data_IF_969556768668
#
_entry.id   IF_969556768668
#
_cell.length_a   1.000
_cell.length_b   1.000
_cell.length_c   1.000
_cell.angle_alpha   90.00
_cell.angle_beta   90.00
_cell.angle_gamma   90.00
#
_symmetry.space_group_name_H-M   'P 1'
#
loop_
_entity.id
_entity.type
_entity.pdbx_description
1 polymer ?
#
# COMPACT_ATOMS: atom_id res chain seq x y z
N UNK A 1 16.98 -81.15 -17.87
CA UNK A 1 17.27 -79.54 -17.41
C UNK A 1 16.21 -79.69 -17.28
N UNK A 2 16.32 -78.74 -15.76
CA UNK A 2 15.07 -79.05 -14.93
C UNK A 2 14.44 -77.83 -15.23
N UNK A 3 13.30 -77.36 -15.34
CA UNK A 3 11.87 -76.48 -15.55
C UNK A 3 11.91 -75.42 -14.74
N UNK A 4 11.97 -74.42 -14.75
CA UNK A 4 11.69 -72.94 -14.21
C UNK A 4 10.91 -72.37 -13.63
N UNK A 5 10.02 -72.93 -12.27
CA UNK A 5 8.87 -72.34 -12.16
C UNK A 5 8.59 -70.76 -12.49
N UNK A 6 7.17 -70.40 -11.81
CA UNK A 6 7.01 -69.15 -12.30
C UNK A 6 6.65 -68.54 -11.29
N UNK A 7 7.18 -67.30 -10.82
CA UNK A 7 7.92 -66.18 -9.50
C UNK A 7 6.24 -65.54 -9.64
N UNK A 8 6.02 -65.74 -7.89
CA UNK A 8 4.51 -64.96 -7.57
C UNK A 8 4.95 -64.16 -7.56
N UNK A 9 4.04 -62.89 -8.08
CA UNK A 9 4.17 -61.60 -7.91
C UNK A 9 3.11 -61.08 -6.59
N UNK A 10 3.91 -60.02 -5.70
CA UNK A 10 3.07 -59.70 -4.44
C UNK A 10 1.96 -58.67 -4.69
N UNK A 11 0.88 -58.83 -4.34
CA UNK A 11 -0.22 -58.15 -3.86
C UNK A 11 0.17 -56.31 -3.57
N UNK A 12 -0.26 -55.28 -4.73
CA UNK A 12 -0.21 -53.81 -4.71
C UNK A 12 -1.31 -53.70 -3.25
N UNK A 13 -0.69 -52.44 -2.72
CA UNK A 13 -1.22 -52.42 -1.28
C UNK A 13 -2.42 -51.40 -1.94
N UNK A 14 -3.58 -51.67 -0.97
CA UNK A 14 -4.72 -50.86 -1.55
C UNK A 14 -4.97 -49.69 -0.29
N UNK A 15 -4.63 -48.16 -1.00
CA UNK A 15 -4.77 -47.27 -0.43
C UNK A 15 -5.78 -47.15 -0.38
N UNK A 16 -6.72 -47.18 0.45
CA UNK A 16 -8.42 -46.81 0.97
C UNK A 16 -7.74 -45.54 1.78
N UNK A 17 -7.64 -44.28 0.97
CA UNK A 17 -7.97 -43.27 1.69
C UNK A 17 -8.47 -41.97 1.01
N UNK A 18 -9.39 -42.65 1.14
CA UNK A 18 -10.76 -41.32 0.29
C UNK A 18 -10.78 -39.78 1.29
N UNK A 19 -9.81 -39.41 1.20
CA UNK A 19 -10.55 -37.93 2.04
C UNK A 19 -11.33 -37.18 0.97
N UNK A 20 -12.45 -37.23 1.33
CA UNK A 20 -13.39 -36.55 1.20
C UNK A 20 -13.45 -35.28 1.45
N UNK A 21 -12.63 -34.40 0.72
CA UNK A 21 -12.02 -32.73 1.49
C UNK A 21 -14.20 -32.41 1.59
N UNK A 22 -13.96 -31.87 2.81
CA UNK A 22 -15.28 -30.91 2.61
C UNK A 22 -15.37 -29.67 1.86
N UNK A 23 -16.19 -29.78 0.77
CA UNK A 23 -16.87 -29.17 -0.42
C UNK A 23 -17.39 -27.92 0.76
N UNK A 24 -16.78 -26.89 1.48
CA UNK A 24 -17.45 -25.75 2.13
C UNK A 24 -17.67 -25.02 1.15
N UNK A 25 -19.20 -24.76 0.51
CA UNK A 25 -19.57 -23.43 -0.62
C UNK A 25 -19.12 -22.48 0.79
N UNK A 26 -17.62 -21.98 0.38
CA UNK A 26 -17.68 -20.41 0.59
C UNK A 26 -17.41 -19.73 -0.37
N UNK A 27 -18.26 -18.44 -0.35
CA UNK A 27 -18.96 -17.61 -1.37
C UNK A 27 -16.91 -17.34 -2.11
N UNK A 28 -16.90 -17.99 -3.30
CA UNK A 28 -15.84 -17.58 -4.07
C UNK A 28 -15.55 -16.22 -3.74
N UNK A 29 -14.35 -15.50 -3.13
CA UNK A 29 -14.30 -13.78 -3.55
C UNK A 29 -13.61 -13.87 -5.04
N UNK A 30 -14.62 -12.86 -5.40
CA UNK A 30 -13.67 -12.50 -7.17
C UNK A 30 -12.50 -11.86 -7.11
N UNK A 31 -11.92 -11.61 -6.48
CA UNK A 31 -10.33 -11.03 -6.30
C UNK A 31 -8.98 -12.29 -5.56
N UNK A 32 -8.23 -12.10 -6.30
CA UNK A 32 -6.96 -13.38 -5.19
C UNK A 32 -6.79 -12.45 -4.25
N UNK A 33 -6.60 -13.49 -2.85
CA UNK A 33 -6.50 -12.74 -1.79
C UNK A 33 -5.26 -13.91 -1.47
N UNK A 34 -4.14 -12.61 -1.07
CA UNK A 34 -2.72 -13.05 -0.51
C UNK A 34 -2.80 -13.19 1.43
N UNK A 35 -2.99 -14.53 1.68
CA UNK A 35 -2.85 -14.05 2.93
C UNK A 35 -1.35 -14.48 3.58
N UNK A 36 -0.79 -13.35 4.86
CA UNK A 36 0.28 -13.63 5.02
C UNK A 36 0.57 -14.44 6.76
N UNK A 37 0.82 -15.51 6.93
CA UNK A 37 0.97 -15.85 8.67
C UNK A 37 1.42 -14.57 9.32
N UNK A 38 1.03 -13.16 9.68
CA UNK A 38 1.44 -12.72 10.38
C UNK A 38 0.01 -12.45 10.96
N UNK A 39 0.17 -11.59 12.55
CA UNK A 39 -1.33 -11.19 13.21
C UNK A 39 -1.85 -9.86 12.55
N UNK A 40 -0.39 -9.08 12.50
CA UNK A 40 -1.00 -7.61 11.71
C UNK A 40 0.00 -7.33 10.73
N UNK A 41 -0.05 -6.50 9.07
CA UNK A 41 0.32 -6.36 8.41
C UNK A 41 1.37 -5.05 8.80
N UNK A 42 2.87 -4.80 8.91
CA UNK A 42 3.12 -3.25 9.59
C UNK A 42 3.58 -2.52 8.32
N UNK A 43 3.32 -1.33 8.40
CA UNK A 43 3.38 -0.21 7.36
C UNK A 43 4.46 -1.00 6.41
N UNK A 44 6.50 -1.51 6.54
CA UNK A 44 6.69 -1.49 5.88
C UNK A 44 6.68 -2.62 4.88
N UNK A 45 5.39 -4.01 5.21
CA UNK A 45 5.35 -5.18 4.77
C UNK A 45 3.96 -4.57 3.36
N UNK A 46 3.14 -3.47 3.94
CA UNK A 46 2.38 -3.01 2.73
C UNK A 46 2.73 -2.13 2.00
N UNK A 47 3.83 -1.65 2.27
CA UNK A 47 4.75 -0.77 1.35
C UNK A 47 5.71 -1.28 0.77
N UNK A 48 5.87 -2.77 0.99
CA UNK A 48 6.71 -3.41 -0.06
C UNK A 48 5.71 -4.03 -1.00
N UNK A 49 4.63 -4.86 -0.36
CA UNK A 49 3.49 -5.34 -1.43
C UNK A 49 2.95 -4.16 -2.24
N UNK A 50 2.91 -3.23 -2.02
CA UNK A 50 2.60 -2.21 -2.56
C UNK A 50 3.20 -1.59 -3.73
N UNK A 51 4.52 -1.26 -3.69
CA UNK A 51 5.66 -1.13 -4.71
C UNK A 51 5.55 -2.57 -5.47
N UNK A 52 5.90 -4.15 -5.20
CA UNK A 52 5.94 -5.14 -5.82
C UNK A 52 4.77 -5.49 -6.88
N UNK A 53 3.33 -5.16 -6.45
CA UNK A 53 2.20 -5.24 -7.19
C UNK A 53 2.38 -4.02 -8.11
N UNK A 54 3.12 -2.81 -7.90
CA UNK A 54 3.21 -1.42 -9.04
C UNK A 54 3.53 -2.58 -10.11
N UNK A 55 4.66 -2.82 -9.44
CA UNK A 55 5.66 -3.55 -10.64
C UNK A 55 4.87 -4.74 -11.60
N UNK A 56 4.44 -5.92 -11.21
CA UNK A 56 3.73 -6.45 -11.25
C UNK A 56 2.33 -5.85 -12.51
N UNK A 57 1.74 -4.81 -12.25
CA UNK A 57 0.91 -3.87 -12.91
C UNK A 57 1.14 -3.21 -14.21
N UNK A 58 2.76 -2.68 -13.67
CA UNK A 58 3.21 -2.42 -15.08
C UNK A 58 4.10 -3.14 -16.10
N UNK A 59 4.09 -4.41 -15.97
CA UNK A 59 4.34 -5.33 -16.76
C UNK A 59 3.03 -6.50 -17.54
N UNK A 60 1.78 -6.92 -16.56
CA UNK A 60 0.91 -7.41 -16.57
C UNK A 60 0.05 -6.71 -17.42
N UNK A 61 0.20 -5.37 -17.42
CA UNK A 61 -0.45 -4.26 -18.68
C UNK A 61 0.06 -3.91 -19.54
N UNK A 62 1.19 -4.36 -19.88
CA UNK A 62 2.35 -4.45 -21.00
C UNK A 62 2.54 -3.13 -20.77
N UNK A 63 2.90 -2.04 -19.84
CA UNK A 63 2.99 -0.87 -19.67
C UNK A 63 4.91 -1.03 -20.07
N UNK A 64 5.38 -2.16 -19.67
CA UNK A 64 6.67 -2.46 -19.84
C UNK A 64 7.02 -3.90 -20.16
N UNK A 65 8.23 -3.83 -21.49
CA UNK A 65 8.41 -5.44 -21.80
C UNK A 65 8.84 -6.22 -20.94
N UNK A 66 9.49 -5.65 -19.88
CA UNK A 66 10.28 -6.81 -18.51
C UNK A 66 9.76 -6.51 -17.23
N UNK A 67 9.48 -7.22 -16.26
CA UNK A 67 9.25 -7.32 -14.97
C UNK A 67 10.77 -5.75 -14.15
N UNK A 68 10.10 -5.35 -13.50
CA UNK A 68 10.85 -3.59 -13.60
C UNK A 68 12.25 -4.06 -13.02
N UNK A 69 12.05 -4.92 -12.35
CA UNK A 69 13.62 -5.64 -11.34
C UNK A 69 14.51 -6.24 -12.75
N UNK A 70 13.89 -6.17 -13.35
CA UNK A 70 15.12 -7.52 -14.84
C UNK A 70 15.43 -5.70 -15.69
N UNK A 71 14.37 -5.44 -15.66
CA UNK A 71 14.93 -3.47 -16.76
C UNK A 71 16.36 -3.02 -16.12
N UNK A 72 16.75 -2.79 -15.19
CA UNK A 72 17.84 -2.41 -14.41
C UNK A 72 18.97 -3.00 -14.82
N UNK A 73 18.78 -4.48 -14.95
CA UNK A 73 19.83 -5.90 -15.07
C UNK A 73 20.43 -5.69 -16.90
N UNK A 74 19.31 -5.54 -17.85
CA UNK A 74 19.46 -5.86 -19.02
C UNK A 74 20.38 -4.99 -19.82
N UNK A 75 21.60 -5.51 -20.47
CA UNK A 75 22.61 -3.91 -20.89
C UNK A 75 22.06 -3.35 -22.42
N UNK A 76 21.62 -2.32 -22.28
CA UNK A 76 21.25 -1.99 -23.67
C UNK A 76 21.94 -1.75 -24.36
N UNK A 77 21.92 -2.82 -25.42
CA UNK A 77 22.54 -2.56 -26.70
C UNK A 77 22.60 -1.67 -27.42
N UNK A 78 22.58 -1.75 -28.75
CA UNK A 78 22.17 -0.63 -29.55
C UNK A 78 21.29 0.08 -29.65
N UNK A 79 20.17 -0.05 -28.71
CA UNK A 79 18.98 0.13 -28.55
C UNK A 79 18.95 1.69 -28.37
N UNK A 80 17.70 2.04 -29.29
CA UNK A 80 17.21 4.01 -29.75
C UNK A 80 18.00 4.44 -28.33
N UNK A 81 18.69 5.81 -28.60
CA UNK A 81 18.89 6.56 -27.25
C UNK A 81 17.60 6.83 -26.47
N UNK A 82 16.57 7.17 -27.08
CA UNK A 82 14.88 7.25 -26.60
C UNK A 82 14.60 6.13 -25.60
N UNK A 83 14.98 5.16 -26.00
CA UNK A 83 14.14 3.54 -25.23
C UNK A 83 14.81 3.48 -23.88
N UNK A 84 16.27 4.16 -24.05
CA UNK A 84 17.42 4.11 -23.00
C UNK A 84 17.09 4.74 -22.18
N UNK A 85 16.44 6.58 -22.47
CA UNK A 85 16.15 7.53 -21.71
C UNK A 85 14.46 7.15 -20.85
N UNK A 86 13.98 6.52 -21.85
CA UNK A 86 12.57 6.47 -21.00
C UNK A 86 12.28 4.84 -20.02
N UNK A 87 13.53 4.24 -20.00
CA UNK A 87 13.81 3.33 -19.41
C UNK A 87 14.43 3.82 -17.67
N UNK A 88 15.24 4.85 -17.65
CA UNK A 88 16.38 5.33 -17.23
C UNK A 88 14.97 5.73 -16.18
N UNK A 89 14.38 7.05 -16.68
CA UNK A 89 13.17 7.93 -16.29
C UNK A 89 12.07 6.97 -15.32
N UNK A 90 11.57 5.81 -16.01
CA UNK A 90 10.37 4.79 -15.10
C UNK A 90 11.27 4.51 -14.09
N UNK A 91 12.61 3.85 -14.20
CA UNK A 91 13.55 3.21 -12.96
C UNK A 91 13.86 4.45 -11.79
N UNK A 92 13.81 5.45 -12.43
CA UNK A 92 14.23 6.54 -11.37
C UNK A 92 12.57 6.27 -10.66
N UNK A 93 11.72 6.92 -11.31
CA UNK A 93 10.33 7.02 -10.92
C UNK A 93 10.06 6.32 -9.61
N UNK A 94 10.21 4.48 -10.46
CA UNK A 94 9.55 3.69 -9.46
C UNK A 94 10.66 3.76 -8.18
N UNK A 95 11.98 4.22 -8.13
CA UNK A 95 12.35 3.96 -7.05
C UNK A 95 12.18 5.00 -5.97
N UNK A 96 11.90 6.36 -6.53
CA UNK A 96 11.33 6.98 -5.62
C UNK A 96 9.86 7.40 -5.02
N UNK A 97 9.33 6.56 -6.05
CA UNK A 97 8.04 6.01 -5.54
C UNK A 97 8.10 5.03 -4.57
N UNK A 98 8.92 3.94 -4.55
CA UNK A 98 9.01 2.61 -3.64
C UNK A 98 9.62 3.14 -2.48
N UNK A 99 10.70 4.59 -2.20
CA UNK A 99 11.05 5.06 -1.18
C UNK A 99 10.03 5.63 -0.74
N UNK A 100 9.11 6.30 -0.76
CA UNK A 100 8.00 7.33 -0.91
C UNK A 100 6.69 6.59 0.06
N UNK A 101 7.13 5.21 -0.48
CA UNK A 101 5.99 4.03 0.04
C UNK A 101 5.92 3.86 1.54
N UNK A 102 7.14 3.69 1.93
CA UNK A 102 7.70 3.22 2.95
C UNK A 102 7.11 4.45 4.05
N UNK A 103 7.54 5.42 3.62
CA UNK A 103 7.17 6.53 4.82
C UNK A 103 5.62 6.76 4.50
N UNK A 104 4.56 6.58 3.48
CA UNK A 104 3.48 7.00 3.28
C UNK A 104 2.62 5.80 3.96
N UNK A 105 3.09 5.22 4.01
CA UNK A 105 2.38 3.84 4.86
C UNK A 105 2.77 4.41 6.53
N UNK A 106 3.64 4.53 7.08
CA UNK A 106 3.41 5.00 8.45
C UNK A 106 2.99 6.20 8.69
N UNK A 107 2.75 7.01 7.57
CA UNK A 107 1.67 8.20 7.73
C UNK A 107 0.32 8.04 7.94
N UNK A 108 0.12 6.97 7.12
CA UNK A 108 -1.16 6.75 6.94
C UNK A 108 -1.64 5.95 7.80
N UNK A 109 -0.67 5.07 9.13
CA UNK A 109 -0.85 4.16 9.54
C UNK A 109 -1.31 5.24 10.73
N UNK A 110 -0.45 6.18 11.12
CA UNK A 110 -1.00 7.24 12.04
C UNK A 110 -2.14 8.06 11.62
N UNK A 111 -2.37 8.29 10.74
CA UNK A 111 -3.20 9.48 10.59
C UNK A 111 -4.68 8.63 10.49
N UNK A 112 -5.17 7.00 9.98
CA UNK A 112 -5.84 6.06 10.38
C UNK A 112 -5.96 5.64 11.90
N UNK A 113 -5.17 5.90 13.12
CA UNK A 113 -4.82 5.18 14.05
C UNK A 113 -5.75 6.33 14.59
N UNK A 114 -5.62 7.99 14.29
CA UNK A 114 -6.43 9.16 14.95
C UNK A 114 -7.77 9.13 14.40
N UNK A 115 -8.16 8.86 13.36
CA UNK A 115 -9.65 8.83 12.89
C UNK A 115 -10.42 7.00 14.01
N UNK A 116 -10.08 6.23 14.01
CA UNK A 116 -10.83 4.99 14.52
C UNK A 116 -10.99 5.48 16.07
N UNK A 117 -10.47 6.79 17.11
CA UNK A 117 -10.25 6.91 18.07
C UNK A 117 -9.23 5.30 18.83
N UNK A 118 -8.52 4.85 17.84
CA UNK A 118 -7.98 3.24 18.16
C UNK A 118 -7.25 3.18 19.19
N UNK A 119 -7.71 1.82 19.65
CA UNK A 119 -6.71 1.45 20.98
C UNK A 119 -5.30 0.57 20.33
N UNK A 120 -5.02 0.95 21.33
CA UNK A 120 -3.00 0.43 20.43
C UNK A 120 -3.37 -1.22 20.07
N UNK A 121 -3.18 -1.60 18.95
CA UNK A 121 -3.22 -2.90 18.03
C UNK A 121 -4.82 -2.86 17.33
N UNK A 122 -5.62 -1.78 17.44
CA UNK A 122 -6.51 -1.83 15.90
C UNK A 122 -5.88 -1.94 14.49
N UNK A 123 -6.40 -2.85 14.08
CA UNK A 123 -6.37 -2.97 12.30
C UNK A 123 -6.81 -2.74 12.00
N UNK A 124 -6.77 -1.63 10.61
CA UNK A 124 -7.34 -0.84 9.48
C UNK A 124 -7.34 -1.27 8.59
N UNK A 125 -8.47 -0.94 7.45
CA UNK A 125 -8.50 -1.41 6.11
C UNK A 125 -7.34 -0.27 5.13
N UNK A 126 -6.90 -0.42 4.41
CA UNK A 126 -6.12 0.45 3.16
C UNK A 126 -6.42 0.30 2.03
N UNK A 127 -6.70 1.41 1.04
CA UNK A 127 -6.90 1.13 -0.36
C UNK A 127 -5.90 1.57 -1.00
N UNK A 128 -5.23 1.18 -2.12
CA UNK A 128 -4.30 1.92 -2.83
C UNK A 128 -4.87 1.38 -4.30
N UNK A 129 -5.15 2.54 -5.61
CA UNK A 129 -5.59 2.17 -6.54
C UNK A 129 -4.13 2.77 -7.56
N UNK A 130 -4.13 1.52 -8.65
CA UNK A 130 -3.50 1.90 -9.84
C UNK A 130 -4.26 2.38 -11.21
N UNK A 131 -4.11 3.15 -11.40
CA UNK A 131 -4.85 3.63 -12.77
C UNK A 131 -4.22 3.46 -14.09
N UNK A 132 -4.11 2.99 -15.04
CA UNK A 132 -3.55 2.90 -16.03
C UNK A 132 -4.29 3.36 -17.22
N UNK A 133 -3.94 4.67 -17.83
CA UNK A 133 -4.25 4.77 -18.84
C UNK A 133 -4.10 6.49 -18.92
N UNK A 134 -4.71 7.36 -20.10
CA UNK A 134 -4.07 8.78 -20.46
C UNK A 134 -4.06 9.81 -19.52
N UNK A 135 -5.23 9.55 -18.36
CA UNK A 135 -5.37 10.93 -17.11
C UNK A 135 -6.45 9.93 -16.67
N UNK A 136 -6.29 10.43 -15.25
CA UNK A 136 -7.04 9.99 -13.90
C UNK A 136 -8.61 9.53 -14.59
N UNK A 137 -9.39 10.76 -15.04
CA UNK A 137 -10.52 10.33 -15.43
C UNK A 137 -11.01 9.26 -16.66
N UNK A 138 -9.92 8.86 -17.70
CA UNK A 138 -10.10 8.04 -18.80
C UNK A 138 -9.37 7.09 -18.45
N UNK A 139 -8.73 6.76 -17.56
CA UNK A 139 -8.39 5.37 -17.02
C UNK A 139 -9.18 3.81 -17.57
N UNK A 140 -8.09 3.62 -18.80
CA UNK A 140 -8.18 2.75 -19.14
C UNK A 140 -8.88 0.82 -17.99
N UNK A 141 -7.64 1.00 -16.98
CA UNK A 141 -7.67 -0.19 -16.33
C UNK A 141 -7.53 0.49 -14.78
N UNK A 142 -8.37 0.05 -14.04
CA UNK A 142 -8.40 0.17 -12.60
C UNK A 142 -8.29 -0.78 -11.67
N UNK A 143 -6.69 -0.50 -10.71
CA UNK A 143 -6.32 -2.20 -10.09
C UNK A 143 -6.50 -1.66 -8.88
N UNK A 144 -7.15 -2.13 -7.85
CA UNK A 144 -7.78 -2.03 -6.17
C UNK A 144 -6.89 -2.72 -6.05
N UNK A 145 -5.72 -2.41 -4.65
CA UNK A 145 -5.09 -3.28 -4.11
C UNK A 145 -6.10 -3.09 -2.62
N UNK A 146 -6.55 -3.79 -1.82
CA UNK A 146 -7.29 -3.76 -0.75
C UNK A 146 -6.02 -4.41 0.33
N UNK A 147 -5.47 -4.15 1.76
CA UNK A 147 -4.93 -4.09 2.53
C UNK A 147 -5.63 -4.39 4.04
N UNK A 148 -6.28 -5.22 4.10
CA UNK A 148 -6.96 -6.03 5.57
C UNK A 148 -6.22 -6.73 6.51
N UNK A 149 -6.21 -6.24 7.91
CA UNK A 149 -5.28 -5.69 8.99
C UNK A 149 -3.53 -4.99 9.27
N UNK A 150 -3.78 -3.95 8.70
CA UNK A 150 -2.86 -2.86 8.59
C UNK A 150 -3.23 -2.66 10.13
N UNK A 151 -1.39 -2.51 10.80
CA UNK A 151 -1.45 -1.95 11.97
C UNK A 151 -1.69 -0.40 11.67
N UNK A 152 -2.69 0.09 12.91
CA UNK A 152 -2.86 1.51 13.18
C UNK A 152 -1.97 1.86 14.44
N UNK A 153 -1.13 2.70 14.26
CA UNK A 153 -0.19 3.10 15.38
C UNK A 153 0.42 4.84 15.48
N UNK A 154 0.19 5.44 16.44
CA UNK A 154 0.60 6.80 16.35
C UNK A 154 2.26 6.01 16.12
N UNK A 155 2.80 7.62 15.73
CA UNK A 155 4.46 7.70 15.67
C UNK A 155 4.90 8.55 17.02
N UNK A 156 5.59 7.85 17.79
CA UNK A 156 6.22 8.26 18.88
C UNK A 156 5.05 8.11 20.17
N UNK A 157 4.49 7.20 20.15
CA UNK A 157 3.32 6.49 21.06
C UNK A 157 3.83 5.80 21.72
N UNK A 158 4.77 5.38 23.01
CA UNK A 158 5.28 4.63 23.45
C UNK A 158 3.82 3.08 23.67
N UNK A 159 4.26 2.42 23.47
CA UNK A 159 3.20 0.93 23.95
C UNK A 159 3.34 0.67 25.59
N UNK A 160 4.09 1.45 26.33
CA UNK A 160 4.09 1.25 27.75
C UNK A 160 3.09 1.16 28.92
N UNK A 161 1.82 1.96 27.99
CA UNK A 161 0.76 1.94 29.42
C UNK A 161 -0.53 1.38 29.12
N UNK A 162 -0.45 -0.06 28.63
CA UNK A 162 -1.25 -0.63 28.42
C UNK A 162 -1.58 -1.03 29.70
N UNK A 163 -0.84 -1.25 30.52
CA UNK A 163 -0.45 -1.90 31.62
C UNK A 163 -1.96 -1.78 32.79
N UNK A 164 -2.69 -2.23 33.14
CA UNK A 164 -3.62 -1.88 34.26
C UNK A 164 -3.60 -1.19 34.98
N UNK A 165 -4.37 -0.29 35.05
CA UNK A 165 -4.43 0.58 36.22
C UNK A 165 -6.06 0.38 36.10
N UNK A 166 -6.50 -0.54 36.19
CA UNK A 166 -7.69 -0.72 36.99
C UNK A 166 -7.48 -0.79 38.70
N UNK A 167 -7.32 0.50 38.92
CA UNK A 167 -7.37 0.81 40.51
C UNK A 167 -8.02 1.89 40.58
N UNK A 168 -9.49 1.21 41.24
CA UNK A 168 -10.02 2.31 42.09
C UNK A 168 -9.84 2.93 43.05
N UNK A 169 -9.59 4.02 42.54
CA UNK A 169 -9.05 5.63 43.34
C UNK A 169 -9.75 6.80 43.24
N UNK A 170 -10.79 6.63 43.76
CA UNK A 170 -11.36 7.94 44.61
C UNK A 170 -11.79 9.13 43.34
N UNK A 171 -13.06 9.46 43.49
CA UNK A 171 -13.51 10.97 42.54
C UNK A 171 -12.71 12.03 43.37
N UNK A 172 -12.10 13.16 42.94
CA UNK A 172 -12.14 14.56 43.02
C UNK A 172 -12.19 15.18 42.15
N UNK A 173 -13.70 15.05 42.78
CA UNK A 173 -14.26 16.61 42.56
C UNK A 173 -13.96 18.14 42.75
N UNK A 174 -13.60 18.90 41.80
CA UNK A 174 -12.67 19.71 41.99
C UNK A 174 -13.62 20.97 40.75
N UNK A 175 -14.73 21.32 41.66
CA UNK A 175 -15.32 22.98 40.92
C UNK A 175 -14.41 23.91 40.89
N UNK A 176 -13.64 24.48 39.98
CA UNK A 176 -13.59 26.19 40.00
C UNK A 176 -14.30 26.56 38.07
N UNK A 177 -15.14 27.26 38.31
CA UNK A 177 -15.34 28.07 37.54
C UNK A 177 -13.97 28.80 37.12
N UNK A 178 -14.76 29.57 35.46
CA UNK A 178 -14.28 31.00 35.60
C UNK A 178 -14.10 30.78 33.92
N UNK A 179 -15.26 31.74 33.33
CA UNK A 179 -15.49 32.51 32.72
C UNK A 179 -14.11 33.42 32.14
N UNK A 180 -14.13 33.14 30.36
CA UNK A 180 -14.30 34.69 30.17
C UNK A 180 -14.18 34.48 28.00
N UNK A 181 -15.22 35.45 28.06
CA UNK A 181 -15.56 36.12 26.55
C UNK A 181 -14.82 37.12 25.66
N UNK A 182 -14.81 36.96 24.58
CA UNK A 182 -14.82 38.00 23.73
C UNK A 182 -13.86 38.38 23.09
N UNK A 183 -12.92 38.09 22.09
CA UNK A 183 -12.54 38.44 20.83
C UNK A 183 -12.53 39.14 19.27
N UNK A 184 -13.18 39.76 19.57
CA UNK A 184 -13.61 40.03 17.83
C UNK A 184 -12.35 40.57 16.96
N UNK A 185 -12.29 40.44 15.62
CA UNK A 185 -11.47 41.27 14.85
C UNK A 185 -11.94 40.94 13.37
N UNK A 186 -12.95 41.85 13.16
CA UNK A 186 -13.07 42.09 10.83
C UNK A 186 -11.80 42.47 10.48
N UNK A 187 -11.33 41.89 9.58
CA UNK A 187 -10.72 42.41 8.68
C UNK A 187 -10.64 41.87 7.19
N UNK A 188 -11.39 42.09 5.75
CA UNK A 188 -11.04 42.81 4.66
C UNK A 188 -9.79 42.84 4.67
N UNK A 189 -9.93 42.34 3.25
CA UNK A 189 -9.10 42.44 1.98
C UNK A 189 -9.71 41.74 0.88
N UNK A 190 -10.48 41.96 -0.35
CA UNK A 190 -10.78 41.85 -1.68
C UNK A 190 -9.14 42.61 -2.83
N UNK A 191 -8.11 41.47 -2.94
CA UNK A 191 -7.33 41.56 -3.70
C UNK A 191 -7.42 40.84 -4.76
N UNK A 192 -7.72 41.32 -6.25
CA UNK A 192 -8.06 41.11 -7.61
C UNK A 192 -6.57 41.22 -8.32
N UNK A 193 -5.92 40.53 -8.67
CA UNK A 193 -4.74 40.64 -9.95
C UNK A 193 -4.71 39.93 -10.68
N UNK A 194 -5.03 40.06 -11.79
CA UNK A 194 -4.48 39.88 -13.76
C UNK A 194 -3.35 39.28 -13.56
N UNK A 195 -3.95 37.83 -14.80
CA UNK A 195 -2.71 36.91 -15.54
C UNK A 195 -1.56 37.93 -16.44
N UNK A 196 -0.27 38.15 -16.14
CA UNK A 196 -0.09 37.94 -16.97
C UNK A 196 0.42 36.92 -18.15
N UNK A 197 -0.19 37.32 -19.28
CA UNK A 197 0.35 36.38 -20.66
C UNK A 197 1.65 36.70 -21.38
N UNK A 198 2.20 35.69 -21.54
CA UNK A 198 4.14 35.69 -21.69
C UNK A 198 4.09 34.44 -22.99
N UNK A 199 3.91 34.63 -24.06
CA UNK A 199 4.79 34.70 -25.31
C UNK A 199 5.61 33.83 -25.14
N UNK A 200 4.71 33.09 -26.68
CA UNK A 200 5.80 32.04 -27.50
C UNK A 200 6.96 33.09 -27.92
N UNK A 201 8.35 32.56 -27.66
CA UNK A 201 9.27 33.04 -28.08
C UNK A 201 10.54 31.20 -28.86
N UNK A 202 10.42 31.14 -30.33
CA UNK A 202 11.14 30.85 -30.58
C UNK A 202 12.42 30.26 -30.09
N UNK A 203 13.60 29.48 -31.09
CA UNK A 203 14.92 29.42 -31.23
C UNK A 203 15.68 29.06 -29.98
N UNK A 204 16.59 28.22 -29.89
CA UNK A 204 17.86 27.97 -30.63
C UNK A 204 18.33 26.30 -30.79
N UNK A 205 19.01 26.09 -32.27
CA UNK A 205 19.34 24.86 -32.42
C UNK A 205 20.78 24.94 -30.99
N UNK A 206 21.05 23.90 -30.94
CA UNK A 206 22.39 23.56 -30.09
C UNK A 206 23.36 21.97 -30.69
N UNK A 207 23.85 22.09 -31.88
CA UNK A 207 24.47 21.14 -31.95
C UNK A 207 25.70 20.77 -30.68
N UNK A 208 25.95 19.67 -30.06
CA UNK A 208 26.64 19.23 -29.03
C UNK A 208 28.05 18.36 -29.59
N UNK A 209 29.03 18.68 -29.94
CA UNK A 209 30.00 18.22 -30.56
C UNK A 209 30.30 17.06 -29.48
N UNK A 210 30.63 16.28 -29.62
CA UNK A 210 31.42 14.96 -28.96
C UNK A 210 32.95 15.85 -28.81
N UNK A 211 33.08 15.47 -27.42
CA UNK A 211 34.22 15.91 -26.80
C UNK A 211 34.74 15.08 -25.33
N UNK A 212 35.43 14.00 -26.25
CA UNK A 212 36.28 12.67 -25.70
C UNK A 212 37.20 13.72 -24.66
N UNK A 213 37.42 13.47 -23.11
CA UNK A 213 38.13 13.85 -22.10
C UNK A 213 38.60 12.40 -21.77
N UNK A 214 39.88 11.34 -21.89
CA UNK A 214 40.72 10.37 -20.75
C UNK A 214 41.57 11.89 -19.84
N UNK A 215 41.17 11.10 -18.57
CA UNK A 215 41.97 11.48 -17.54
C UNK A 215 41.93 11.02 -16.25
N UNK A 216 43.25 10.01 -15.80
CA UNK A 216 43.15 9.51 -15.15
C UNK A 216 43.99 10.15 -14.36
N UNK A 217 42.96 10.13 -12.70
CA UNK A 217 43.52 10.47 -11.36
C UNK A 217 43.59 9.32 -10.42
N UNK A 218 44.49 8.75 -10.09
CA UNK A 218 44.93 8.09 -9.20
C UNK A 218 45.36 9.02 -8.02
N UNK A 219 44.11 8.90 -6.89
CA UNK A 219 44.47 9.55 -5.45
C UNK A 219 44.00 9.00 -4.42
N UNK A 220 45.44 8.13 -3.91
CA UNK A 220 46.14 7.53 -2.54
C UNK A 220 45.83 8.45 -1.52
N UNK A 221 44.97 9.15 -0.55
CA UNK A 221 44.69 9.91 0.11
C UNK A 221 44.02 9.55 1.46
N UNK A 222 43.84 9.22 2.82
CA UNK A 222 45.41 9.14 3.57
C UNK A 222 44.79 8.74 5.12
N UNK A 223 45.57 8.11 5.52
CA UNK A 223 45.51 7.68 6.92
C UNK A 223 45.31 8.57 7.78
N UNK A 224 44.26 8.85 8.93
CA UNK A 224 44.83 9.64 9.71
C UNK A 224 43.52 9.63 10.85
N UNK A 225 44.31 8.93 12.05
CA UNK A 225 44.48 9.25 13.34
C UNK A 225 43.23 8.76 13.96
N UNK A 226 43.77 7.97 15.44
CA UNK A 226 42.80 7.86 16.55
C UNK A 226 42.69 9.12 16.96
N UNK A 227 41.55 9.50 17.52
CA UNK A 227 41.38 10.22 18.67
C UNK A 227 40.95 9.68 20.15
N UNK A 228 41.94 9.04 20.53
CA UNK A 228 42.02 8.50 22.03
C UNK A 228 41.19 9.60 22.64
N UNK A 229 40.05 10.28 23.21
CA UNK A 229 39.38 10.59 24.42
C UNK A 229 39.16 10.38 25.30
N UNK A 230 39.88 9.91 26.54
CA UNK A 230 39.30 9.21 28.06
C UNK A 230 38.60 10.40 28.49
N UNK A 231 37.58 10.48 28.91
CA UNK A 231 36.42 11.01 29.85
C UNK A 231 36.14 10.16 30.43
N UNK A 232 36.83 9.54 32.27
CA UNK A 232 36.37 9.61 32.81
C UNK A 232 35.78 10.26 33.74
N UNK A 233 34.06 10.05 33.71
CA UNK A 233 33.23 11.03 34.84
C UNK A 233 31.87 9.50 34.60
N UNK A 234 32.10 8.97 36.32
CA UNK A 234 31.38 7.99 36.51
C UNK A 234 30.27 8.59 37.30
N UNK A 235 28.99 8.61 36.73
CA UNK A 235 27.94 8.91 37.68
C UNK A 235 27.35 7.96 38.45
N UNK A 236 26.83 8.11 39.64
CA UNK A 236 26.46 7.23 40.75
C UNK A 236 25.86 5.80 40.33
N UNK A 237 26.16 4.58 40.93
CA UNK A 237 25.45 3.48 40.56
C UNK A 237 24.12 3.50 41.24
N UNK A 238 22.73 3.49 40.56
CA UNK A 238 21.31 3.21 40.59
C UNK A 238 21.33 1.92 39.55
N UNK A 239 20.98 0.70 40.54
CA UNK A 239 20.91 -0.28 39.67
C UNK A 239 19.90 -0.63 39.12
N UNK A 240 20.11 -0.32 37.29
CA UNK A 240 19.22 -0.23 36.49
C UNK A 240 18.26 -0.98 36.79
N UNK A 241 16.80 -0.52 37.11
CA UNK A 241 15.67 -1.47 36.99
C UNK A 241 15.88 -1.82 35.86
N UNK A 242 15.15 -3.33 36.18
CA UNK A 242 15.09 -4.35 34.89
C UNK A 242 13.76 -3.56 33.60
N UNK A 243 14.44 -3.40 32.75
CA UNK A 243 14.22 -2.87 31.84
C UNK A 243 12.95 -4.04 31.09
N UNK A 244 11.86 -3.64 30.86
CA UNK A 244 10.92 -4.41 30.07
C UNK A 244 11.74 -5.36 28.86
N UNK A 245 11.43 -6.42 28.73
CA UNK A 245 12.17 -7.04 27.80
C UNK A 245 12.24 -6.76 27.09
N UNK A 246 12.98 -6.75 25.59
CA UNK A 246 13.26 -6.09 24.65
C UNK A 246 12.07 -6.58 23.95
N UNK A 247 11.90 -6.01 22.47
CA UNK A 247 10.34 -7.05 21.77
C UNK A 247 11.72 -7.60 21.31
N UNK A 248 10.69 -8.51 20.87
CA UNK A 248 11.32 -9.55 20.08
C UNK A 248 12.38 -9.44 18.62
N UNK A 249 13.22 -9.05 18.76
CA UNK A 249 13.78 -8.37 17.58
C UNK A 249 13.76 -9.46 16.40
N UNK A 250 12.84 -9.55 15.54
CA UNK A 250 13.10 -10.28 14.24
C UNK A 250 13.92 -9.88 13.94
N UNK A 251 15.50 -10.80 13.39
CA UNK A 251 16.27 -10.04 12.38
C UNK A 251 16.20 -9.42 11.57
N UNK A 252 17.14 -8.20 10.97
CA UNK A 252 16.66 -7.97 9.51
C UNK A 252 16.59 -8.40 8.70
N UNK A 253 17.80 -9.76 9.10
CA UNK A 253 17.86 -11.04 7.48
C UNK A 253 16.78 -11.46 7.76
N UNK A 254 16.12 -12.03 8.87
CA UNK A 254 14.07 -12.49 8.68
C UNK A 254 13.54 -11.58 8.55
N UNK A 255 13.60 -10.76 8.51
CA UNK A 255 12.52 -9.63 7.98
C UNK A 255 12.35 -9.52 6.41
N UNK A 256 13.94 -9.11 5.50
CA UNK A 256 14.23 -9.22 4.59
C UNK A 256 13.72 -10.62 3.59
N UNK A 257 13.76 -11.96 4.37
CA UNK A 257 13.33 -13.30 4.15
C UNK A 257 11.75 -13.27 4.19
N UNK A 258 11.08 -12.30 5.22
CA UNK A 258 9.65 -12.21 5.08
C UNK A 258 9.20 -11.86 3.97
N UNK A 259 9.94 -10.79 3.58
CA UNK A 259 9.28 -9.53 2.80
C UNK A 259 9.43 -10.14 1.19
N UNK A 260 10.49 -10.99 0.95
CA UNK A 260 11.02 -12.17 -0.40
C UNK A 260 9.87 -13.04 -0.61
N UNK A 261 9.62 -13.71 1.22
CA UNK A 261 8.30 -14.74 1.11
C UNK A 261 6.88 -14.34 0.70
N UNK A 262 6.75 -12.87 1.12
CA UNK A 262 5.85 -12.37 0.84
C UNK A 262 5.24 -11.78 -0.72
N UNK A 263 6.59 -11.06 -0.96
CA UNK A 263 6.86 -10.92 -2.57
C UNK A 263 6.08 -12.70 -3.48
N UNK A 264 7.42 -13.45 -2.97
CA UNK A 264 6.95 -14.66 -4.34
C UNK A 264 5.30 -14.92 -3.89
N UNK A 265 4.72 -15.20 -3.01
CA UNK A 265 3.59 -15.35 -2.73
C UNK A 265 2.26 -14.55 -3.58
N UNK A 266 3.09 -13.11 -3.70
CA UNK A 266 1.83 -12.34 -4.11
C UNK A 266 2.05 -12.32 -5.93
N UNK A 267 3.11 -12.51 -6.38
CA UNK A 267 3.81 -13.08 -7.67
C UNK A 267 2.89 -14.31 -8.34
N UNK A 268 2.83 -15.09 -7.27
CA UNK A 268 2.79 -16.41 -7.47
C UNK A 268 0.79 -16.91 -7.72
N UNK A 269 0.42 -15.70 -6.67
CA UNK A 269 -1.37 -15.48 -6.68
C UNK A 269 -1.92 -15.07 -8.04
N UNK A 270 -0.95 -14.15 -8.27
CA UNK A 270 -1.56 -12.95 -9.13
C UNK A 270 -1.18 -14.59 -10.44
N UNK A 271 -0.10 -14.74 -10.81
CA UNK A 271 -0.01 -15.91 -12.03
C UNK A 271 -1.12 -17.12 -11.66
N UNK A 272 -1.34 -17.34 -10.61
CA UNK A 272 -2.22 -18.61 -10.36
C UNK A 272 -3.99 -17.85 -11.08
N UNK A 273 -4.53 -16.23 -10.68
CA UNK A 273 -6.00 -16.03 -10.64
C UNK A 273 -5.74 -15.89 -12.49
N UNK A 274 -4.59 -15.65 -13.09
CA UNK A 274 -4.69 -14.90 -14.44
C UNK A 274 -4.55 -16.83 -15.06
N UNK A 275 -4.01 -17.41 -15.10
CA UNK A 275 -4.37 -18.91 -15.01
C UNK A 275 -5.84 -19.08 -15.23
N UNK A 276 -6.76 -18.95 -14.01
CA UNK A 276 -8.03 -18.79 -13.83
C UNK A 276 -8.79 -18.01 -14.36
N UNK A 277 -8.65 -17.05 -15.31
CA UNK A 277 -9.11 -16.13 -15.76
C UNK A 277 -9.69 -14.56 -15.16
N UNK A 278 -9.19 -14.72 -13.48
CA UNK A 278 -9.81 -13.98 -12.63
C UNK A 278 -8.03 -13.03 -12.89
N UNK A 279 -7.30 -12.80 -13.35
CA UNK A 279 -6.02 -12.23 -13.23
C UNK A 279 -6.31 -10.91 -13.75
N UNK A 280 -4.99 -10.07 -13.92
CA UNK A 280 -5.18 -8.08 -13.97
C UNK A 280 -3.87 -7.92 -15.35
N UNK A 281 -4.26 -9.21 -15.89
CA UNK A 281 -3.39 -9.10 -17.29
C UNK A 281 -3.92 -8.65 -18.53
N UNK A 282 -3.49 -7.86 -18.56
CA UNK A 282 -4.56 -7.17 -20.15
C UNK A 282 -3.19 -6.80 -20.81
N UNK A 283 -3.88 -6.88 -22.18
CA UNK A 283 -3.25 -6.75 -23.69
C UNK A 283 -3.73 -4.86 -23.90
N UNK A 284 -2.46 -3.67 -23.41
CA UNK A 284 -2.68 -2.74 -23.38
C UNK A 284 -1.81 -1.61 -24.06
N UNK A 285 -1.43 -0.59 -25.18
CA UNK A 285 -0.65 0.08 -25.67
C UNK A 285 -0.15 1.11 -24.24
N UNK A 286 1.12 1.18 -24.51
CA UNK A 286 1.76 1.86 -23.18
C UNK A 286 1.24 3.19 -23.11
N UNK A 287 1.04 3.58 -21.75
CA UNK A 287 0.15 4.89 -21.57
C UNK A 287 0.68 4.91 -20.16
N UNK A 288 -0.51 6.17 -19.71
CA UNK A 288 0.47 6.71 -18.31
C UNK A 288 -0.18 5.97 -17.20
N UNK A 289 0.61 5.59 -15.83
CA UNK A 289 0.17 5.12 -15.21
C UNK A 289 0.43 5.88 -13.59
N UNK A 290 -0.96 6.37 -12.95
CA UNK A 290 -1.00 6.78 -11.86
C UNK A 290 -1.45 5.65 -10.74
N UNK A 291 -0.97 6.49 -9.38
CA UNK A 291 -1.04 5.68 -8.43
C UNK A 291 -1.55 6.58 -7.49
N UNK A 292 -2.80 6.31 -6.75
CA UNK A 292 -3.47 6.97 -5.94
C UNK A 292 -3.79 6.12 -4.66
N UNK A 293 -3.82 6.86 -3.02
CA UNK A 293 -4.14 6.29 -1.83
C UNK A 293 -5.18 6.97 -1.37
N UNK A 294 -5.52 5.67 -0.31
CA UNK A 294 -7.42 6.05 -0.24
C UNK A 294 -6.83 6.42 1.31
N UNK A 295 -7.24 8.02 1.88
CA UNK A 295 -6.82 8.64 3.40
C UNK A 295 -7.69 9.54 3.47
N UNK A 296 -7.67 9.70 5.07
CA UNK A 296 -8.11 10.83 5.81
C UNK A 296 -8.38 12.27 5.12
N UNK A 297 -8.67 12.96 5.33
CA UNK A 297 -8.15 14.25 4.84
C UNK A 297 -6.47 15.06 5.81
N UNK A 298 -7.27 14.63 6.78
CA UNK A 298 -5.46 14.64 8.02
C UNK A 298 -4.38 13.92 7.73
N UNK A 299 -4.15 13.27 6.52
CA UNK A 299 -3.35 12.88 6.01
C UNK A 299 -2.07 13.86 5.31
N UNK A 300 -0.96 13.69 5.65
CA UNK A 300 -0.43 15.01 5.09
C UNK A 300 0.92 14.16 4.82
N UNK A 301 1.28 14.33 3.64
CA UNK A 301 2.21 13.53 2.98
C UNK A 301 3.33 14.27 1.38
N UNK A 302 4.36 14.80 1.85
CA UNK A 302 5.24 15.93 0.86
C UNK A 302 5.00 15.18 -0.50
N UNK A 303 4.89 13.85 -0.82
CA UNK A 303 4.68 13.27 -2.29
C UNK A 303 3.35 13.01 -2.60
N UNK A 304 2.35 13.59 -1.91
CA UNK A 304 0.96 13.14 -2.17
C UNK A 304 0.08 14.10 -2.03
N UNK A 305 -0.38 14.64 -3.17
CA UNK A 305 -1.62 15.30 -3.87
C UNK A 305 -3.21 15.39 -3.92
N UNK A 306 -3.96 15.85 -2.44
CA UNK A 306 -5.20 15.55 -2.31
C UNK A 306 -6.16 15.65 -3.75
N UNK A 307 -6.92 14.64 -4.12
CA UNK A 307 -7.76 14.76 -5.60
C UNK A 307 -8.75 14.51 -5.15
N UNK A 308 -9.78 15.43 -4.87
CA UNK A 308 -11.56 15.45 -4.32
C UNK A 308 -12.11 15.63 -5.28
N UNK A 309 -11.72 15.54 -7.11
CA UNK A 309 -12.17 16.02 -8.27
C UNK A 309 -12.84 14.67 -8.72
N UNK A 310 -11.61 13.69 -8.29
CA UNK A 310 -12.14 12.25 -8.63
C UNK A 310 -12.42 11.15 -7.94
N UNK A 311 -12.71 11.61 -6.48
CA UNK A 311 -13.60 10.82 -5.86
C UNK A 311 -14.55 10.26 -5.65
N UNK A 312 -15.45 10.12 -6.31
CA UNK A 312 -16.81 9.70 -6.66
C UNK A 312 -16.75 8.98 -7.40
N UNK A 313 -15.78 9.09 -8.54
CA UNK A 313 -15.70 7.74 -9.73
C UNK A 313 -14.81 6.24 -9.03
N UNK A 314 -13.79 6.52 -7.99
CA UNK A 314 -13.36 6.07 -7.77
C UNK A 314 -13.54 5.32 -6.49
N UNK A 315 -14.46 5.86 -5.69
CA UNK A 315 -15.52 5.45 -4.54
C UNK A 315 -16.31 4.10 -4.73
N UNK A 316 -16.96 4.55 -6.00
CA UNK A 316 -17.48 3.81 -6.95
C UNK A 316 -16.62 2.39 -7.72
N UNK A 317 -15.70 2.94 -8.28
CA UNK A 317 -14.93 1.56 -8.19
C UNK A 317 -14.75 0.44 -6.97
N UNK A 318 -14.18 1.61 -6.12
CA UNK A 318 -14.00 0.92 -4.52
C UNK A 318 -15.13 -0.24 -3.74
N UNK A 319 -16.40 0.67 -4.08
CA UNK A 319 -17.51 -0.25 -3.66
C UNK A 319 -17.53 -1.42 -4.92
N UNK A 320 -17.18 -1.37 -6.00
CA UNK A 320 -17.73 -2.31 -6.85
C UNK A 320 -16.75 -3.69 -6.63
N UNK A 321 -15.49 -3.31 -6.21
CA UNK A 321 -14.55 -4.03 -5.31
C UNK A 321 -14.81 -4.62 -4.14
N UNK A 322 -15.59 -3.89 -3.23
CA UNK A 322 -15.86 -4.64 -2.04
C UNK A 322 -16.86 -5.16 -2.48
N UNK A 323 -17.78 -5.38 -2.80
CA UNK A 323 -19.57 -5.51 -3.12
C UNK A 323 -18.45 -7.61 -3.76
N UNK A 324 -17.91 -7.18 -5.07
CA UNK A 324 -17.43 -8.51 -5.45
C UNK A 324 -16.34 -9.54 -4.80
N UNK A 325 -15.55 -8.65 -3.52
CA UNK A 325 -15.16 -9.46 -2.52
C UNK A 325 -16.03 -10.02 -1.39
N UNK A 326 -17.40 -9.92 -1.67
CA UNK A 326 -18.29 -10.37 -0.51
C UNK A 326 -18.19 -9.46 0.77
N UNK A 327 -17.39 -8.50 0.90
CA UNK A 327 -17.28 -7.53 1.98
C UNK A 327 -18.59 -5.89 2.13
N UNK A 328 -19.12 -5.89 0.71
CA UNK A 328 -20.04 -5.00 0.69
C UNK A 328 -21.43 -5.77 1.53
N UNK A 329 -21.63 -4.48 2.90
CA UNK A 329 -22.44 -4.78 3.44
C UNK A 329 -23.86 -5.87 2.17
N UNK A 330 -23.76 -6.14 2.38
CA UNK A 330 -25.56 -7.20 1.85
C UNK A 330 -26.70 -6.58 2.78
N UNK A 331 -26.87 -5.40 1.84
CA UNK A 331 -28.18 -5.11 2.68
C UNK A 331 -28.87 -6.02 2.79
N UNK A 332 -29.51 -6.46 4.26
CA UNK A 332 -30.22 -7.55 4.23
C UNK A 332 -31.34 -7.40 4.24
N UNK A 333 -31.95 -6.26 3.94
CA UNK A 333 -33.06 -6.23 3.20
C UNK A 333 -33.18 -6.97 1.54
N UNK A 334 -33.65 -7.89 1.76
CA UNK A 334 -33.81 -8.82 0.64
C UNK A 334 -34.90 -8.22 -0.58
N UNK A 335 -34.82 -6.98 -1.35
CA UNK A 335 -34.64 -6.66 -2.53
C UNK A 335 -34.38 -7.41 -3.69
N UNK A 336 -34.71 -8.01 -3.96
CA UNK A 336 -34.53 -8.44 -5.25
C UNK A 336 -34.38 -7.81 -6.42
N UNK A 337 -33.31 -6.85 -6.24
CA UNK A 337 -32.89 -6.10 -7.73
C UNK A 337 -31.84 -6.20 -8.28
N UNK A 338 -31.05 -7.51 -7.59
CA UNK A 338 -29.85 -8.10 -8.16
C UNK A 338 -29.63 -7.95 -10.01
N UNK A 339 -30.26 -8.39 -10.74
CA UNK A 339 -30.65 -8.64 -11.98
C UNK A 339 -30.51 -7.54 -12.72
N UNK A 340 -30.77 -6.15 -12.19
CA UNK A 340 -30.58 -5.25 -13.54
C UNK A 340 -29.35 -4.55 -13.69
N UNK A 341 -28.28 -4.98 -13.31
CA UNK A 341 -26.97 -4.19 -13.49
C UNK A 341 -25.64 -4.97 -14.21
N UNK A 342 -25.93 -6.37 -14.84
CA UNK A 342 -24.60 -6.95 -15.10
C UNK A 342 -24.58 -6.80 -16.55
N UNK A 343 -25.67 -5.55 -17.15
CA UNK A 343 -25.63 -5.84 -18.81
C UNK A 343 -25.21 -4.66 -19.19
N UNK A 344 -24.65 -3.41 -18.12
CA UNK A 344 -24.90 -2.11 -19.04
C UNK A 344 -23.15 -1.61 -19.01
N UNK A 345 -22.34 -2.39 -18.62
CA UNK A 345 -20.96 -1.27 -18.60
C UNK A 345 -19.85 -2.54 -18.98
N UNK A 346 -19.31 -3.04 -19.76
CA UNK A 346 -18.54 -4.04 -20.26
C UNK A 346 -16.91 -3.04 -20.39
N UNK A 347 -16.84 -1.71 -20.46
CA UNK A 347 -15.63 -1.17 -20.47
C UNK A 347 -14.88 -0.65 -19.44
N UNK A 348 -15.12 -0.53 -18.16
CA UNK A 348 -14.90 -0.84 -16.69
C UNK A 348 -14.59 -1.63 -15.94
N UNK A 349 -14.01 -2.37 -16.33
CA UNK A 349 -14.35 -3.58 -15.61
C UNK A 349 -13.43 -3.14 -13.85
N UNK A 350 -13.66 -3.30 -12.81
CA UNK A 350 -12.43 -3.34 -11.31
C UNK A 350 -11.84 -4.63 -11.16
N UNK A 351 -10.40 -4.44 -11.25
CA UNK A 351 -9.54 -5.40 -11.27
C UNK A 351 -8.63 -5.22 -9.69
N UNK A 352 -8.34 -6.22 -9.43
CA UNK A 352 -8.08 -6.02 -7.86
C UNK A 352 -7.16 -7.44 -7.16
N UNK A 353 -6.57 -7.42 -6.18
CA UNK A 353 -6.33 -8.33 -5.21
C UNK A 353 -6.03 -7.70 -3.77
N UNK A 354 -6.71 -8.88 -2.62
CA UNK A 354 -6.62 -8.63 -1.22
C UNK A 354 -4.93 -9.18 -0.81
N UNK A 355 -4.66 -8.22 -0.01
CA UNK A 355 -3.64 -8.91 0.96
C UNK A 355 -4.13 -8.92 2.41
N UNK A 356 -3.96 -9.87 3.28
CA UNK A 356 -4.43 -9.96 4.68
C UNK A 356 -3.76 -10.81 5.65
N UNK A 357 -3.60 -10.28 6.64
CA UNK A 357 -3.34 -11.00 7.63
C UNK A 357 -3.95 -12.66 8.05
N UNK A 358 -2.98 -13.42 9.18
CA UNK A 358 -3.18 -14.86 9.56
C UNK A 358 -5.07 -15.09 9.33
N UNK A 359 -5.20 -13.64 9.73
CA UNK A 359 -7.14 -13.89 10.27
C UNK A 359 -8.33 -14.28 9.28
N UNK A 360 -7.42 -14.03 7.48
CA UNK A 360 -8.39 -13.65 6.58
C UNK A 360 -8.56 -12.30 6.55
N UNK A 361 -9.64 -12.46 5.08
CA UNK A 361 -10.61 -11.37 5.23
C UNK A 361 -11.41 -11.02 5.94
N UNK A 362 -11.69 -9.94 6.79
CA UNK A 362 -12.32 -9.10 7.53
C UNK A 362 -13.19 -8.87 7.10
N UNK A 363 -14.95 -8.86 6.95
CA UNK A 363 -15.69 -8.40 6.98
C UNK A 363 -15.67 -6.77 7.66
N UNK A 364 -15.36 -5.72 7.00
CA UNK A 364 -15.71 -4.44 8.09
C UNK A 364 -16.75 -4.70 8.89
N UNK A 365 -17.18 -4.89 9.84
CA UNK A 365 -18.15 -4.83 10.61
C UNK A 365 -18.43 -3.42 10.87
N UNK A 366 -19.15 -3.19 9.93
CA UNK A 366 -19.49 -1.67 9.78
C UNK A 366 -19.50 -1.30 11.16
N UNK A 367 -18.45 -0.79 10.97
CA UNK A 367 -18.26 0.54 12.61
C UNK A 367 -19.72 1.23 12.46
N UNK A 368 -20.77 1.47 12.91
CA UNK A 368 -21.15 1.64 13.79
C UNK A 368 -20.54 3.26 13.99
N UNK A 369 -20.88 3.72 12.28
CA UNK A 369 -21.27 5.05 12.34
C UNK A 369 -22.19 5.42 12.73
N UNK A 370 -22.97 4.32 13.19
CA UNK A 370 -24.43 4.89 13.81
C UNK A 370 -24.63 3.47 15.60
N UNK A 371 -23.74 3.07 16.10
CA UNK A 371 -23.44 2.11 16.97
C UNK A 371 -22.68 2.38 18.27
N UNK A 372 -22.17 3.95 18.50
CA UNK A 372 -22.12 4.50 20.03
C UNK A 372 -23.40 5.26 20.34
N UNK A 373 -24.46 4.91 19.64
CA UNK A 373 -26.17 5.09 19.96
C UNK A 373 -26.26 4.94 21.59
N UNK A 374 -25.20 4.51 22.28
CA UNK A 374 -25.68 4.80 23.41
C UNK A 374 -25.70 6.23 23.83
N UNK A 375 -26.94 6.88 23.63
CA UNK A 375 -27.44 8.22 24.11
C UNK A 375 -26.85 9.65 23.76
N UNK A 376 -27.07 10.08 22.98
CA UNK A 376 -27.32 11.45 22.61
C UNK A 376 -26.57 12.30 21.79
N UNK A 377 -25.68 12.16 21.29
CA UNK A 377 -24.79 13.50 20.69
C UNK A 377 -24.65 13.03 19.45
N UNK A 378 -25.31 13.50 18.25
CA UNK A 378 -24.64 13.95 16.81
C UNK A 378 -23.48 14.92 17.30
N UNK A 379 -22.31 14.41 17.16
CA UNK A 379 -21.46 15.31 17.30
C UNK A 379 -21.07 15.74 15.93
N UNK A 380 -20.33 16.52 15.59
CA UNK A 380 -19.78 16.61 14.15
C UNK A 380 -18.76 16.15 14.10
N UNK A 381 -18.99 14.76 12.80
CA UNK A 381 -17.72 14.07 12.57
C UNK A 381 -17.09 15.08 11.76
N UNK A 382 -15.85 15.22 12.80
CA UNK A 382 -14.88 16.00 12.40
C UNK A 382 -14.16 15.72 10.48
N UNK A 383 -14.79 17.04 10.06
CA UNK A 383 -14.31 16.80 8.06
C UNK A 383 -13.22 15.98 7.66
N UNK A 384 -11.95 16.45 9.32
CA UNK A 384 -10.52 15.46 8.67
C UNK A 384 -10.37 14.88 8.69
N UNK A 385 -11.39 13.48 9.14
CA UNK A 385 -11.68 12.37 9.40
C UNK A 385 -11.72 11.67 7.72
N UNK A 386 -13.17 12.79 7.22
CA UNK A 386 -12.98 12.38 5.71
C UNK A 386 -12.09 11.21 5.01
N UNK A 387 -12.78 10.34 4.61
CA UNK A 387 -11.49 9.45 3.92
C UNK A 387 -11.63 9.91 2.36
N UNK A 388 -10.57 11.03 1.69
CA UNK A 388 -10.93 10.99 0.68
C UNK A 388 -9.62 10.59 -0.15
N UNK A 389 -9.19 10.69 -1.57
CA UNK A 389 -8.08 9.91 -2.64
C UNK A 389 -7.24 10.90 -2.96
N UNK A 390 -6.18 10.69 -2.57
CA UNK A 390 -4.23 11.53 -2.80
C UNK A 390 -3.75 10.70 -4.05
N UNK A 391 -3.43 11.78 -4.99
CA UNK A 391 -2.63 10.98 -5.69
C UNK A 391 -0.76 10.72 -5.39
N UNK A 392 -0.38 10.46 -6.21
CA UNK A 392 1.39 10.59 -5.94
C UNK A 392 1.82 11.55 -6.80
N UNK A 393 2.72 12.35 -6.49
CA UNK A 393 2.87 13.58 -7.64
C UNK A 393 3.84 13.40 -8.47
N UNK A 394 4.27 11.67 -8.78
CA UNK A 394 5.08 11.48 -10.17
C UNK A 394 4.24 10.66 -10.92
N UNK A 395 4.51 10.28 -12.27
CA UNK A 395 3.89 9.65 -13.20
C UNK A 395 4.68 8.46 -13.81
N UNK A 396 4.25 7.78 -13.81
CA UNK A 396 4.75 6.38 -14.89
C UNK A 396 4.57 6.63 -16.29
N UNK A 397 5.86 6.66 -17.38
CA UNK A 397 5.20 6.56 -18.90
C UNK A 397 5.60 5.30 -19.08
N UNK A 398 4.48 4.30 -19.78
CA UNK A 398 4.74 2.90 -19.96
C UNK A 398 5.48 3.15 -21.58
N UNK A 399 6.56 2.29 -21.78
CA UNK A 399 6.97 2.21 -23.43
C UNK A 399 6.85 0.63 -23.80
N UNK A 400 7.39 0.65 -25.14
CA UNK A 400 6.99 -0.82 -25.91
C UNK A 400 8.36 -1.18 -26.76
N UNK A 401 9.00 0.38 -26.86
CA UNK A 401 10.42 0.57 -27.51
C UNK A 401 11.26 -0.19 -26.62
N UNK A 402 12.71 -1.76 -26.93
CA UNK A 402 13.28 -2.56 -26.47
C UNK A 402 14.49 -2.78 -27.67
#
# INVERSE_FOLDING_TARGET
MPEKAPEKEPPAPATAGANAAPTEDRPANAYPVVQLDVAALSDAVAARLAASLLGHVLFLKNQVPFPVMQLGRIPSGKAASRALKQRTELLASFDTISSHLDTTFSALSTALARCAGARAGTRVQAHVAILVGPSLGTAKARVIMGIDGLEARIWGAREDSGGKIAGDGQESESDEDEENEVGSSADDSDDRAEEPEVSDDDDDDDDNEEEDDDEDDDAEYGEEEESASSDDSQPANSPPAPGPPPPPYTSHADEQRFLQTADRLLSRTLAAADADGRGISSEMTPTQTHVLLRAPRRFAHPAWIPRQGVSASLDGALREFMDRSGLGLACADGSASSNRSVAARKNNKVEGVWITARDGLHVPVANVEGGAAGQGGEGPTDDKDEMIWWSWDGKFVGFNDW
#
